data_IF_542876912158
#
_entry.id   IF_542876912158
#
_cell.length_a   1.000
_cell.length_b   1.000
_cell.length_c   1.000
_cell.angle_alpha   90.00
_cell.angle_beta   90.00
_cell.angle_gamma   90.00
#
_symmetry.space_group_name_H-M   'P 1'
#
loop_
_entity.id
_entity.type
_entity.pdbx_description
1 polymer ?
#
# COMPACT_ATOMS: atom_id res chain seq x y z
N UNK A 1 10.32 -18.23 -13.91
CA UNK A 1 10.21 -17.59 -13.54
C UNK A 1 9.36 -16.56 -14.98
N UNK A 2 8.45 -16.24 -14.83
CA UNK A 2 7.82 -16.06 -16.30
C UNK A 2 8.43 -14.84 -16.58
N UNK A 3 9.00 -14.54 -17.62
CA UNK A 3 9.58 -14.35 -19.00
C UNK A 3 8.94 -12.49 -19.21
N UNK A 4 8.43 -11.62 -18.02
CA UNK A 4 7.84 -10.35 -18.12
C UNK A 4 8.63 -9.43 -18.82
N UNK A 5 8.56 -8.88 -19.94
CA UNK A 5 9.70 -8.15 -20.66
C UNK A 5 9.54 -6.86 -19.87
N UNK A 6 10.54 -6.21 -19.08
CA UNK A 6 10.30 -4.69 -18.31
C UNK A 6 9.94 -3.95 -19.81
N UNK A 7 8.53 -2.81 -19.09
CA UNK A 7 7.97 -1.80 -19.62
C UNK A 7 9.05 -0.74 -19.82
N UNK A 8 9.25 0.15 -21.12
CA UNK A 8 10.60 0.89 -21.00
C UNK A 8 9.72 2.00 -21.41
N UNK A 9 10.09 3.20 -20.49
CA UNK A 9 10.16 4.54 -20.77
C UNK A 9 11.01 5.40 -21.00
N UNK A 10 10.74 6.36 -22.06
CA UNK A 10 11.71 7.20 -22.77
C UNK A 10 12.39 8.37 -21.25
N UNK A 11 11.84 8.51 -20.58
CA UNK A 11 11.84 9.29 -19.48
C UNK A 11 11.43 8.84 -17.72
N UNK A 12 12.02 9.35 -16.89
CA UNK A 12 11.90 8.94 -15.76
C UNK A 12 10.36 9.84 -15.17
N UNK A 13 10.37 10.71 -15.24
CA UNK A 13 8.84 11.24 -15.34
C UNK A 13 7.82 10.58 -15.40
N UNK A 14 7.87 9.68 -16.53
CA UNK A 14 6.50 8.59 -17.29
C UNK A 14 6.73 7.64 -16.95
N UNK A 15 7.47 7.12 -16.36
CA UNK A 15 7.81 6.11 -15.34
C UNK A 15 6.90 6.54 -14.23
N UNK A 16 7.31 7.52 -13.55
CA UNK A 16 6.96 7.88 -12.37
C UNK A 16 5.40 7.81 -12.55
N UNK A 17 5.04 8.77 -13.55
CA UNK A 17 3.12 8.95 -13.80
C UNK A 17 2.21 7.83 -13.87
N UNK A 18 3.08 6.64 -14.20
CA UNK A 18 2.76 5.54 -14.82
C UNK A 18 2.31 4.61 -13.54
N UNK A 19 3.47 4.23 -12.64
CA UNK A 19 4.13 3.75 -11.41
C UNK A 19 2.74 4.31 -10.21
N UNK A 20 2.26 5.58 -10.08
CA UNK A 20 1.29 6.05 -9.62
C UNK A 20 -0.18 5.33 -9.97
N UNK A 21 -0.28 5.60 -10.95
CA UNK A 21 -1.34 4.98 -11.87
C UNK A 21 -1.86 3.65 -11.39
N UNK A 22 -0.70 3.07 -11.52
CA UNK A 22 -1.05 1.64 -11.75
C UNK A 22 -0.71 1.47 -10.20
N UNK A 23 -0.39 1.71 -9.31
CA UNK A 23 0.09 1.66 -7.83
C UNK A 23 -1.36 1.65 -7.15
N UNK A 24 -2.08 3.16 -7.58
CA UNK A 24 -3.15 3.74 -6.71
C UNK A 24 -4.32 2.87 -6.98
N UNK A 25 -4.61 2.54 -8.48
CA UNK A 25 -5.47 1.31 -8.93
C UNK A 25 -5.01 -0.08 -8.28
N UNK A 26 -3.98 -0.95 -8.13
CA UNK A 26 -3.88 -1.48 -7.42
C UNK A 26 -4.19 -1.68 -5.74
N UNK A 27 -3.63 -0.34 -5.16
CA UNK A 27 -3.98 -0.45 -3.83
C UNK A 27 -5.65 -0.21 -3.24
N UNK A 28 -6.34 0.60 -4.37
CA UNK A 28 -7.69 0.14 -4.39
C UNK A 28 -8.27 -0.85 -4.31
N UNK A 29 -7.85 -1.80 -4.93
CA UNK A 29 -8.34 -3.38 -4.33
C UNK A 29 -8.26 -4.05 -2.91
N UNK A 30 -7.73 -3.12 -1.68
CA UNK A 30 -7.55 -3.33 -0.45
C UNK A 30 -6.04 -4.04 -0.02
N UNK A 31 -4.97 -4.32 -1.04
CA UNK A 31 -3.45 -4.46 -0.73
C UNK A 31 -2.57 -3.57 -0.55
N UNK A 32 -1.74 -3.44 0.07
CA UNK A 32 -0.59 -2.70 0.43
C UNK A 32 0.61 -3.28 -1.39
N UNK A 33 0.63 -1.92 -1.77
CA UNK A 33 1.69 -2.21 -2.77
C UNK A 33 2.79 -1.44 -3.12
N UNK A 34 3.59 -1.89 -3.76
CA UNK A 34 5.21 -1.75 -3.43
C UNK A 34 5.60 -1.53 -5.13
N UNK A 35 6.02 -0.73 -5.70
CA UNK A 35 6.41 -0.21 -6.98
C UNK A 35 7.79 -0.50 -7.22
N UNK A 36 8.95 -1.05 -7.82
CA UNK A 36 10.30 -1.01 -8.04
C UNK A 36 10.34 -0.05 -9.25
N UNK A 37 11.32 1.25 -10.04
CA UNK A 37 11.41 1.38 -11.07
C UNK A 37 13.08 1.12 -11.00
N UNK A 38 13.80 0.43 -12.16
CA UNK A 38 15.03 0.11 -12.42
C UNK A 38 15.21 1.38 -13.63
N UNK A 39 17.26 1.72 -13.85
CA UNK A 39 17.47 2.05 -14.56
C UNK A 39 17.77 1.00 -16.24
N UNK A 40 17.64 1.32 -17.10
CA UNK A 40 17.90 0.29 -17.71
C UNK A 40 19.55 -0.84 -17.61
N UNK A 41 20.38 -0.30 -16.72
CA UNK A 41 21.48 -1.02 -16.10
C UNK A 41 21.31 -2.10 -14.83
N UNK A 42 20.16 -1.89 -14.92
CA UNK A 42 19.37 -2.85 -13.49
C UNK A 42 19.52 -2.31 -12.11
N UNK A 43 20.04 -1.33 -11.79
CA UNK A 43 19.70 -0.74 -10.87
C UNK A 43 18.73 0.19 -10.21
N UNK A 44 18.28 0.13 -9.25
CA UNK A 44 17.03 0.73 -8.47
C UNK A 44 17.23 2.06 -8.59
N UNK A 45 16.21 3.06 -9.05
CA UNK A 45 15.94 4.29 -8.87
C UNK A 45 14.43 4.63 -7.98
N UNK A 46 14.00 4.52 -8.26
CA UNK A 46 12.77 4.53 -7.09
C UNK A 46 12.07 3.35 -6.55
N UNK A 47 11.39 3.39 -5.32
CA UNK A 47 10.19 2.73 -5.11
C UNK A 47 8.88 3.27 -4.17
N UNK A 48 7.91 3.39 -4.90
CA UNK A 48 6.86 3.59 -4.49
C UNK A 48 5.99 2.26 -3.56
N UNK A 49 5.32 3.50 -2.70
CA UNK A 49 4.78 2.50 -1.58
C UNK A 49 3.68 3.38 -1.70
N UNK A 50 2.12 2.46 -1.63
CA UNK A 50 0.62 2.83 -1.95
C UNK A 50 -0.05 1.95 -0.48
N UNK A 51 -0.88 2.51 0.36
CA UNK A 51 -1.27 1.74 1.13
C UNK A 51 -2.93 1.74 1.03
N UNK A 52 -3.54 0.56 0.47
CA UNK A 52 -4.67 0.93 0.38
C UNK A 52 -5.41 1.81 1.58
N UNK A 53 -6.53 2.10 1.21
CA UNK A 53 -7.32 3.11 1.42
C UNK A 53 -8.08 2.72 3.13
N UNK A 54 -7.64 3.28 4.12
CA UNK A 54 -8.04 2.82 5.16
C UNK A 54 -9.45 2.39 5.05
N UNK A 55 -9.93 1.51 6.20
CA UNK A 55 -11.45 1.17 6.00
C UNK A 55 -11.93 1.95 6.82
N UNK A 56 -13.16 2.59 6.87
CA UNK A 56 -13.93 3.55 7.89
C UNK A 56 -14.03 2.93 8.65
N UNK A 57 -13.82 2.36 9.57
CA UNK A 57 -13.56 1.46 10.79
C UNK A 57 -12.09 1.49 11.22
N UNK A 58 -11.00 1.70 10.67
CA UNK A 58 -9.48 1.68 10.91
C UNK A 58 -9.31 3.11 10.64
N UNK A 59 -10.26 4.12 10.19
CA UNK A 59 -9.74 5.70 10.44
C UNK A 59 -9.11 6.47 11.97
N UNK A 60 -8.15 6.26 11.78
CA UNK A 60 -7.13 6.91 12.81
C UNK A 60 -8.50 8.21 13.29
N UNK A 61 -8.75 7.88 14.85
CA UNK A 61 -9.05 9.11 15.16
C UNK A 61 -8.56 10.38 15.33
N UNK A 62 -9.35 11.16 14.65
CA UNK A 62 -8.32 13.13 14.54
C UNK A 62 -9.15 13.43 15.78
N UNK A 63 -8.10 13.90 16.32
CA UNK A 63 -8.61 14.57 17.57
C UNK A 63 -7.97 15.78 17.74
N UNK A 64 -8.37 17.15 17.72
CA UNK A 64 -8.41 18.71 17.12
C UNK A 64 -7.55 18.69 16.04
N UNK A 65 -7.35 17.80 15.11
CA UNK A 65 -6.68 18.24 13.70
C UNK A 65 -5.20 17.56 13.73
N UNK A 66 -4.93 16.60 15.26
CA UNK A 66 -3.85 15.75 14.67
C UNK A 66 -3.93 14.15 14.90
N UNK A 67 -3.57 13.88 13.72
CA UNK A 67 -3.21 12.27 13.95
C UNK A 67 -3.31 11.37 15.18
N UNK A 68 -3.97 10.35 16.09
CA UNK A 68 -4.05 9.56 16.43
C UNK A 68 -3.76 8.74 16.09
N UNK A 69 -2.82 7.87 15.50
CA UNK A 69 -2.77 6.32 14.91
C UNK A 69 -3.28 5.68 16.06
N UNK A 70 -3.88 5.04 15.96
CA UNK A 70 -4.66 3.90 16.81
C UNK A 70 -3.81 2.30 16.24
N UNK A 71 -2.72 1.68 17.15
CA UNK A 71 -2.53 0.46 16.93
C UNK A 71 -3.46 0.03 16.64
N UNK A 72 -4.36 -0.84 15.74
CA UNK A 72 -5.34 -2.15 15.80
C UNK A 72 -5.01 -2.63 16.60
N UNK A 73 -5.30 -3.53 17.88
CA UNK A 73 -5.20 -4.61 19.22
C UNK A 73 -6.29 -5.50 18.58
N UNK A 74 -5.85 -6.53 17.32
CA UNK A 74 -6.86 -7.75 17.69
C UNK A 74 -7.36 -8.43 18.85
N UNK A 75 -8.04 -7.69 19.67
CA UNK A 75 -8.46 -8.38 20.99
C UNK A 75 -9.56 -9.40 20.11
N UNK A 76 -8.48 -10.78 19.78
CA UNK A 76 -9.61 -11.77 19.67
C UNK A 76 -10.40 -12.50 20.84
N UNK A 77 -11.51 -11.51 21.22
CA UNK A 77 -12.40 -11.83 22.38
C UNK A 77 -13.30 -13.05 21.94
N UNK A 78 -12.93 -14.20 22.10
CA UNK A 78 -13.77 -15.35 22.00
C UNK A 78 -14.22 -15.61 24.09
N UNK A 79 -15.06 -14.62 24.43
CA UNK A 79 -15.64 -15.08 25.56
C UNK A 79 -16.96 -16.36 25.40
N UNK A 80 -16.51 -17.19 25.89
CA UNK A 80 -17.74 -18.41 25.73
C UNK A 80 -17.46 -18.84 27.13
N UNK A 81 -18.18 -18.20 28.49
CA UNK A 81 -18.80 -18.45 29.81
C UNK A 81 -20.02 -19.96 29.18
N UNK A 82 -19.38 -21.21 29.70
CA UNK A 82 -20.43 -22.06 30.26
C UNK A 82 -20.78 -22.44 31.31
N UNK A 83 -21.54 -22.10 31.70
CA UNK A 83 -21.87 -21.87 33.87
C UNK A 83 -22.05 -23.20 33.55
N UNK A 84 -21.83 -23.85 34.64
CA UNK A 84 -22.86 -24.32 35.91
C UNK A 84 -21.60 -25.30 36.71
#
# INVERSE_FOLDING_TARGET
MDDVEPQLFARGRAAEDVAKTVAERLAAAGDHVEIHLFLRNGQKAARFVCLPPLSAEDSPLLIGGSLLAQAAANVDDTDQRVNA
#
